data_IF_527997395053
#
_entry.id   IF_527997395053
#
_cell.length_a   1.000
_cell.length_b   1.000
_cell.length_c   1.000
_cell.angle_alpha   90.00
_cell.angle_beta   90.00
_cell.angle_gamma   90.00
#
_symmetry.space_group_name_H-M   'P 1'
#
loop_
_entity.id
_entity.type
_entity.pdbx_description
1 polymer ?
#
# COMPACT_ATOMS: atom_id res chain seq x y z
N UNK A 1 -25.19 3.77 -64.76
CA UNK A 1 -24.88 5.04 -63.21
C UNK A 1 -24.55 4.15 -62.49
N UNK A 2 -23.68 3.65 -62.00
CA UNK A 2 -23.74 2.41 -60.72
C UNK A 2 -23.21 3.68 -59.36
N UNK A 3 -23.79 3.41 -58.48
CA UNK A 3 -23.73 4.56 -57.10
C UNK A 3 -22.09 3.62 -56.41
N UNK A 4 -21.46 4.05 -55.83
CA UNK A 4 -20.51 3.38 -55.64
C UNK A 4 -20.90 3.34 -53.61
N UNK A 5 -21.36 3.08 -53.30
CA UNK A 5 -21.08 2.73 -51.29
C UNK A 5 -19.90 2.82 -50.66
N UNK A 6 -19.85 3.55 -50.70
CA UNK A 6 -18.33 3.79 -49.30
C UNK A 6 -18.38 3.44 -47.95
N UNK A 7 -18.62 1.95 -47.59
CA UNK A 7 -18.46 1.74 -46.40
C UNK A 7 -16.99 2.25 -45.39
N UNK A 8 -17.41 3.27 -44.74
CA UNK A 8 -16.73 3.64 -43.63
C UNK A 8 -16.18 2.76 -42.62
N UNK A 9 -15.52 2.01 -42.70
CA UNK A 9 -15.07 1.30 -41.50
C UNK A 9 -14.45 2.07 -40.16
N UNK A 10 -15.26 2.50 -39.45
CA UNK A 10 -14.89 3.25 -38.14
C UNK A 10 -14.09 1.73 -37.45
N UNK A 11 -12.68 2.04 -37.29
CA UNK A 11 -12.17 1.08 -36.08
C UNK A 11 -11.83 1.80 -34.99
N UNK A 12 -12.66 1.40 -34.53
CA UNK A 12 -12.69 1.67 -33.08
C UNK A 12 -11.17 1.57 -32.24
N UNK A 13 -10.36 2.05 -32.21
CA UNK A 13 -9.13 1.79 -31.26
C UNK A 13 -9.60 2.14 -29.91
N UNK A 14 -10.08 1.17 -29.42
CA UNK A 14 -9.61 0.70 -27.96
C UNK A 14 -8.43 1.26 -26.85
N UNK A 15 -8.41 2.58 -26.22
CA UNK A 15 -7.22 3.18 -25.88
C UNK A 15 -6.51 1.53 -25.88
N UNK A 16 -5.25 1.32 -26.21
CA UNK A 16 -4.30 0.70 -24.96
C UNK A 16 -4.10 0.97 -23.73
N UNK A 17 -4.81 0.01 -22.63
CA UNK A 17 -4.77 0.42 -21.32
C UNK A 17 -3.45 -0.17 -21.47
N UNK A 18 -1.70 1.04 -21.24
CA UNK A 18 -1.20 0.33 -20.82
C UNK A 18 -0.81 -0.32 -19.38
N UNK A 19 -0.47 -1.67 -19.87
CA UNK A 19 -0.64 -2.49 -18.66
C UNK A 19 0.54 -2.18 -18.13
N UNK A 20 -0.05 -2.20 -16.49
CA UNK A 20 1.17 -1.53 -15.87
C UNK A 20 2.26 -2.59 -15.66
N UNK A 21 3.93 -2.24 -16.43
CA UNK A 21 4.85 -3.00 -16.63
C UNK A 21 5.40 -3.46 -14.70
N UNK A 22 5.38 -4.09 -14.40
CA UNK A 22 5.81 -4.53 -13.65
C UNK A 22 7.46 -5.23 -13.46
N UNK A 23 8.64 -4.64 -12.55
CA UNK A 23 9.30 -4.56 -12.96
C UNK A 23 10.82 -5.64 -12.36
N UNK A 24 9.90 -6.22 -11.06
CA UNK A 24 10.54 -7.16 -10.61
C UNK A 24 9.76 -8.52 -10.33
N UNK A 25 8.96 -8.30 -10.95
CA UNK A 25 7.45 -9.12 -10.34
C UNK A 25 6.35 -9.74 -11.88
N UNK A 26 5.87 -10.46 -11.84
CA UNK A 26 4.79 -10.82 -13.07
C UNK A 26 3.40 -10.84 -12.14
N UNK A 27 1.97 -10.80 -12.96
CA UNK A 27 0.90 -10.91 -12.42
C UNK A 27 1.12 -12.69 -11.28
N UNK A 28 1.49 -13.87 -11.65
CA UNK A 28 1.50 -14.85 -11.32
C UNK A 28 2.75 -15.11 -10.02
N UNK A 29 3.08 -14.14 -9.93
CA UNK A 29 4.70 -14.10 -8.95
C UNK A 29 3.63 -13.89 -7.87
N UNK A 30 2.62 -13.55 -7.40
CA UNK A 30 2.04 -13.53 -5.94
C UNK A 30 1.34 -14.23 -6.45
N UNK A 31 0.35 -15.09 -5.19
CA UNK A 31 -0.85 -15.84 -5.12
C UNK A 31 -1.75 -14.95 -3.91
N UNK A 32 -2.63 -14.30 -4.97
CA UNK A 32 -3.66 -13.38 -4.58
C UNK A 32 -4.75 -13.88 -4.09
N UNK A 33 -4.89 -15.18 -3.97
CA UNK A 33 -6.26 -16.14 -2.97
C UNK A 33 -5.56 -15.75 -1.85
N UNK A 34 -4.44 -15.82 -1.14
CA UNK A 34 -4.07 -16.10 -0.13
C UNK A 34 -4.44 -15.03 1.08
N UNK A 35 -4.75 -13.79 0.25
CA UNK A 35 -5.09 -12.76 1.07
C UNK A 35 -6.58 -13.14 1.43
N UNK A 36 -6.73 -13.26 2.40
CA UNK A 36 -8.54 -13.56 3.16
C UNK A 36 -9.62 -12.33 2.95
N UNK A 37 -10.77 -12.36 2.54
CA UNK A 37 -11.73 -12.05 1.93
C UNK A 37 -11.84 -10.98 3.39
N UNK A 38 -12.73 -10.03 3.39
CA UNK A 38 -12.73 -8.33 4.37
C UNK A 38 -13.66 -9.17 4.79
N UNK A 39 -14.30 -9.08 6.07
CA UNK A 39 -15.47 -9.23 6.73
C UNK A 39 -16.66 -8.84 6.21
N UNK A 40 -17.60 -9.79 6.11
CA UNK A 40 -19.30 -9.22 5.21
C UNK A 40 -19.62 -7.55 6.05
N UNK A 41 -20.07 -7.05 5.18
CA UNK A 41 -20.88 -5.61 5.86
C UNK A 41 -22.12 -5.83 6.83
N UNK A 42 -21.48 -5.55 7.78
CA UNK A 42 -22.66 -5.11 8.99
C UNK A 42 -22.20 -6.42 9.49
N UNK A 43 -22.03 -7.32 8.93
CA UNK A 43 -21.66 -8.46 10.31
C UNK A 43 -20.91 -7.81 11.74
N UNK A 44 -20.98 -8.81 12.84
CA UNK A 44 -20.10 -8.52 14.31
C UNK A 44 -18.98 -8.30 14.35
N UNK A 45 -18.06 -8.99 13.07
CA UNK A 45 -16.61 -8.45 13.01
C UNK A 45 -16.31 -7.03 12.01
N UNK A 46 -17.05 -7.21 11.14
CA UNK A 46 -17.34 -5.92 10.22
C UNK A 46 -17.35 -4.67 11.45
N UNK A 47 -18.59 -4.40 12.03
CA UNK A 47 -18.55 -4.03 13.22
C UNK A 47 -17.60 -3.49 14.26
N UNK A 48 -16.93 -4.55 15.00
CA UNK A 48 -15.95 -4.33 15.94
C UNK A 48 -14.69 -3.91 15.26
N UNK A 49 -14.36 -3.91 13.67
CA UNK A 49 -13.61 -3.48 13.06
C UNK A 49 -13.72 -1.85 12.94
N UNK A 50 -15.17 -1.78 12.36
CA UNK A 50 -15.03 -0.14 12.23
C UNK A 50 -15.39 0.87 13.91
N UNK A 51 -15.65 -0.34 14.87
CA UNK A 51 -15.65 0.45 16.54
C UNK A 51 -14.15 0.96 16.98
N UNK A 52 -13.39 -0.18 16.30
CA UNK A 52 -11.71 0.20 16.74
C UNK A 52 -11.18 1.59 15.97
N UNK A 53 -11.87 2.08 14.64
CA UNK A 53 -11.53 3.32 14.29
C UNK A 53 -12.25 4.51 15.09
N UNK A 54 -13.26 4.44 15.99
CA UNK A 54 -13.67 4.75 16.47
C UNK A 54 -13.24 5.40 17.77
N UNK A 55 -13.05 4.17 18.55
CA UNK A 55 -12.28 4.40 19.52
C UNK A 55 -10.80 4.68 19.47
N UNK A 56 -9.79 4.37 18.12
CA UNK A 56 -8.49 5.23 17.98
C UNK A 56 -9.07 6.53 17.89
N UNK A 57 -9.54 6.95 16.94
CA UNK A 57 -10.23 8.19 17.10
C UNK A 57 -10.63 9.38 18.48
N UNK A 58 -10.95 8.66 19.35
CA UNK A 58 -11.21 8.99 20.86
C UNK A 58 -9.77 9.30 21.68
N UNK A 59 -8.86 8.10 21.24
CA UNK A 59 -7.73 8.44 22.14
C UNK A 59 -6.25 8.92 21.33
N UNK A 60 -6.47 9.25 20.02
CA UNK A 60 -5.48 9.81 19.35
C UNK A 60 -5.01 11.16 19.82
N UNK A 61 -3.90 11.68 19.98
CA UNK A 61 -3.47 12.79 20.08
C UNK A 61 -3.19 13.94 18.82
N UNK A 62 -2.87 15.16 19.20
CA UNK A 62 -2.54 15.92 17.84
C UNK A 62 -1.10 15.14 16.90
N UNK A 63 -0.39 14.98 18.32
CA UNK A 63 1.27 14.19 17.44
C UNK A 63 1.01 13.24 17.07
N UNK A 64 0.23 12.50 17.59
CA UNK A 64 -0.25 11.02 16.65
C UNK A 64 -0.90 11.35 14.98
N UNK A 65 -1.57 12.14 15.20
CA UNK A 65 -2.69 12.74 13.90
C UNK A 65 -1.22 13.73 12.59
N UNK A 66 -0.31 14.01 13.49
CA UNK A 66 0.80 14.71 12.85
C UNK A 66 1.80 13.49 12.15
N UNK A 67 2.21 12.90 13.12
CA UNK A 67 3.44 11.65 12.56
C UNK A 67 2.01 10.72 11.38
N UNK A 68 1.24 10.47 11.63
CA UNK A 68 0.14 9.69 10.37
C UNK A 68 -0.09 10.66 9.46
N UNK A 69 -0.14 11.54 9.43
CA UNK A 69 0.09 12.88 8.53
C UNK A 69 1.22 13.04 7.40
N UNK A 70 2.52 12.93 8.30
CA UNK A 70 3.55 12.43 8.06
C UNK A 70 3.91 11.28 7.00
N UNK A 71 3.38 10.54 7.45
CA UNK A 71 3.73 9.25 7.06
C UNK A 71 2.52 8.77 5.84
N UNK A 72 1.81 9.33 5.79
CA UNK A 72 0.83 9.64 4.82
C UNK A 72 0.91 9.41 3.11
N UNK A 73 1.97 10.20 3.11
CA UNK A 73 3.12 10.40 1.83
C UNK A 73 3.49 9.46 1.33
N UNK A 74 3.93 8.35 2.10
CA UNK A 74 3.89 7.04 1.38
C UNK A 74 5.24 6.53 0.91
N UNK A 75 6.39 7.43 1.16
CA UNK A 75 7.95 7.47 0.56
C UNK A 75 9.04 7.02 1.45
N UNK A 76 10.01 7.20 1.09
CA UNK A 76 11.24 5.95 2.34
C UNK A 76 11.35 7.36 2.90
N UNK A 77 11.29 8.40 2.48
CA UNK A 77 11.88 9.43 3.63
C UNK A 77 10.83 10.10 4.52
N UNK A 78 9.20 9.75 4.21
CA UNK A 78 8.03 9.68 5.37
C UNK A 78 7.64 8.87 5.66
N UNK A 79 8.43 7.54 4.97
CA UNK A 79 8.70 6.30 6.53
C UNK A 79 9.22 5.99 7.09
N UNK A 80 10.85 6.33 6.45
CA UNK A 80 11.79 5.34 7.26
C UNK A 80 12.81 6.90 7.78
N UNK A 81 12.92 7.87 7.15
CA UNK A 81 13.66 9.14 7.28
C UNK A 81 13.27 10.35 8.66
N UNK A 82 14.09 11.11 8.49
CA UNK A 82 13.47 12.13 10.11
C UNK A 82 12.02 12.61 9.77
N UNK A 83 11.30 12.98 10.93
CA UNK A 83 11.97 13.15 12.12
C UNK A 83 11.07 11.92 12.80
N UNK A 84 10.69 10.85 11.99
CA UNK A 84 10.10 9.60 12.42
C UNK A 84 10.49 8.34 12.58
N UNK A 85 11.57 8.50 11.50
CA UNK A 85 12.10 7.24 10.96
C UNK A 85 13.62 6.58 11.71
N UNK A 86 14.27 5.61 11.46
CA UNK A 86 15.29 4.66 12.22
C UNK A 86 16.48 5.54 11.17
N UNK A 87 16.36 6.12 9.96
CA UNK A 87 17.38 6.37 8.54
C UNK A 87 17.86 8.30 8.62
N UNK A 88 18.44 8.22 8.35
CA UNK A 88 18.75 9.77 8.29
C UNK A 88 18.03 10.11 7.24
N UNK A 89 17.92 11.53 7.03
CA UNK A 89 17.71 12.09 5.35
C UNK A 89 17.90 11.49 4.67
N UNK A 90 19.53 11.38 4.40
CA UNK A 90 20.33 11.24 3.00
C UNK A 90 20.16 9.99 3.16
N UNK A 91 20.09 8.52 4.01
CA UNK A 91 20.29 7.61 3.39
C UNK A 91 18.64 7.10 2.62
N UNK A 92 17.57 7.69 3.62
CA UNK A 92 16.02 7.38 3.31
C UNK A 92 16.06 8.07 1.76
N UNK A 93 17.00 9.07 1.44
CA UNK A 93 16.50 9.90 -0.36
C UNK A 93 17.29 8.82 -1.27
N UNK A 94 18.25 8.28 -0.31
CA UNK A 94 18.97 7.14 -1.72
C UNK A 94 18.17 6.05 -1.94
N UNK A 95 17.03 5.56 -1.03
CA UNK A 95 16.29 4.18 -0.83
C UNK A 95 14.99 5.23 -2.14
N UNK A 96 14.74 5.84 -2.34
CA UNK A 96 13.54 6.68 -2.95
C UNK A 96 12.74 6.26 -3.90
N UNK A 97 14.11 6.06 -5.25
CA UNK A 97 14.27 5.34 -6.08
C UNK A 97 13.72 3.89 -6.13
N UNK A 98 14.14 3.13 -5.67
CA UNK A 98 13.90 1.39 -5.19
C UNK A 98 12.41 1.37 -4.44
N UNK A 99 11.93 2.31 -3.38
CA UNK A 99 10.91 2.58 -3.22
C UNK A 99 9.56 2.38 -4.15
N UNK A 100 9.67 3.51 -4.87
CA UNK A 100 9.22 3.91 -6.00
C UNK A 100 8.91 2.71 -6.95
N UNK A 101 9.36 2.11 -7.49
CA UNK A 101 9.51 0.44 -8.06
C UNK A 101 8.70 -0.03 -7.32
N UNK A 102 9.10 -0.48 -5.67
CA UNK A 102 8.17 -1.24 -4.99
C UNK A 102 6.89 -0.70 -5.04
N UNK A 103 6.64 0.55 -4.73
CA UNK A 103 5.05 1.07 -5.00
C UNK A 103 4.69 0.72 -5.92
N UNK A 104 4.99 0.69 -7.56
CA UNK A 104 4.08 0.51 -7.95
C UNK A 104 3.96 -0.53 -8.30
N UNK A 105 4.68 -1.77 -8.30
CA UNK A 105 4.23 -3.01 -7.81
C UNK A 105 3.66 -3.69 -7.07
N UNK A 106 3.26 -3.19 -5.93
CA UNK A 106 2.39 -3.02 -4.80
C UNK A 106 1.02 -2.24 -4.95
N UNK A 107 1.27 -1.24 -6.06
CA UNK A 107 -0.53 -0.79 -6.09
C UNK A 107 -1.13 -1.68 -7.07
N UNK A 108 -0.45 -2.75 -8.27
CA UNK A 108 -0.89 -3.33 -9.15
C UNK A 108 -1.62 -4.12 -8.32
N UNK A 109 -1.30 -5.33 -7.65
CA UNK A 109 -1.59 -6.02 -6.60
C UNK A 109 -2.69 -5.56 -5.96
N UNK A 110 -2.61 -4.59 -4.74
CA UNK A 110 -3.93 -3.81 -4.30
C UNK A 110 -4.76 -3.31 -5.29
N UNK A 111 -4.64 -3.31 -6.41
CA UNK A 111 -5.65 -2.58 -7.26
C UNK A 111 -6.57 -3.38 -7.72
N UNK A 112 -5.92 -5.12 -7.66
CA UNK A 112 -6.65 -6.01 -8.13
C UNK A 112 -7.78 -6.50 -7.27
N UNK A 113 -7.08 -6.90 -5.78
CA UNK A 113 -7.79 -6.63 -4.56
C UNK A 113 -9.06 -6.07 -3.98
N UNK A 114 -8.60 -4.44 -4.26
CA UNK A 114 -9.17 -3.13 -4.02
C UNK A 114 -11.19 -3.16 -5.03
N UNK A 115 -11.01 -3.84 -6.24
CA UNK A 115 -11.67 -3.83 -7.17
C UNK A 115 -12.45 -5.23 -7.11
N UNK A 116 -11.73 -6.05 -6.20
CA UNK A 116 -12.30 -7.11 -6.27
C UNK A 116 -13.27 -7.23 -4.77
N UNK A 117 -13.24 -6.54 -4.41
CA UNK A 117 -14.05 -6.22 -2.54
C UNK A 117 -14.57 -5.16 -2.40
N UNK A 118 -14.28 -4.23 -3.35
CA UNK A 118 -14.44 -2.91 -3.09
C UNK A 118 -15.11 -2.29 -1.58
N UNK A 119 -14.26 -2.90 -0.77
CA UNK A 119 -14.84 -2.49 0.70
C UNK A 119 -14.74 -0.89 0.98
N UNK A 120 -15.55 -0.07 1.43
CA UNK A 120 -15.51 1.02 1.42
C UNK A 120 -14.61 1.69 2.94
N UNK A 121 -14.77 2.68 2.48
CA UNK A 121 -13.42 3.27 3.72
C UNK A 121 -14.25 3.57 5.02
N UNK A 122 -13.56 3.93 6.36
CA UNK A 122 -14.00 3.72 7.38
C UNK A 122 -14.83 5.05 7.51
N UNK A 123 -14.37 6.50 7.05
CA UNK A 123 -15.28 7.60 6.99
C UNK A 123 -16.23 8.13 5.90
N UNK A 124 -16.38 6.86 4.61
CA UNK A 124 -17.67 6.83 4.30
C UNK A 124 -18.21 5.95 4.32
N UNK A 125 -18.21 4.99 5.50
CA UNK A 125 -19.21 4.55 6.24
C UNK A 125 -19.45 5.01 7.49
N UNK A 126 -19.21 6.02 8.12
CA UNK A 126 -19.61 6.54 9.26
C UNK A 126 -19.36 8.47 9.26
N UNK A 127 -19.99 8.94 9.34
CA UNK A 127 -19.78 10.57 9.25
C UNK A 127 -19.45 11.02 10.75
N UNK A 128 -19.24 10.04 11.69
CA UNK A 128 -18.99 10.25 12.80
C UNK A 128 -17.14 10.06 13.18
N UNK A 129 -16.81 9.68 12.16
CA UNK A 129 -15.47 9.16 12.07
C UNK A 129 -14.46 10.32 11.08
N UNK A 130 -13.68 10.98 11.58
CA UNK A 130 -13.47 12.82 11.41
C UNK A 130 -11.42 11.67 10.79
N UNK A 131 -11.24 11.80 9.65
CA UNK A 131 -9.83 11.45 9.44
C UNK A 131 -8.96 12.66 9.31
N UNK A 132 -7.79 12.92 10.12
CA UNK A 132 -6.87 13.22 10.41
C UNK A 132 -5.61 13.55 9.26
N UNK A 133 -5.69 12.55 8.45
CA UNK A 133 -4.70 11.93 7.27
C UNK A 133 -6.00 12.34 6.18
N UNK A 134 -5.00 12.69 5.26
CA UNK A 134 -5.60 12.94 3.45
C UNK A 134 -6.39 11.70 3.38
N UNK A 135 -7.82 11.75 3.02
CA UNK A 135 -8.67 11.29 2.20
C UNK A 135 -8.14 10.44 0.90
N UNK A 136 -7.63 9.30 0.87
CA UNK A 136 -7.29 8.08 -0.60
C UNK A 136 -8.72 8.19 -0.86
N UNK A 137 -8.86 8.69 -2.18
CA UNK A 137 -10.23 8.24 -3.04
C UNK A 137 -10.39 6.73 -3.75
N UNK A 138 -9.49 6.31 -3.51
CA UNK A 138 -9.45 4.65 -3.67
C UNK A 138 -10.47 3.73 -2.68
N UNK A 139 -10.60 2.02 -3.05
CA UNK A 139 -11.14 1.30 -1.86
C UNK A 139 -10.50 1.25 -0.81
N UNK A 140 -11.02 0.36 0.13
CA UNK A 140 -10.16 0.20 1.48
C UNK A 140 -9.56 -1.12 1.69
N UNK A 141 -9.81 -2.10 0.89
CA UNK A 141 -9.51 -3.31 1.28
C UNK A 141 -8.63 -3.80 0.25
N UNK A 142 -7.65 -4.56 0.45
CA UNK A 142 -6.83 -4.21 1.94
C UNK A 142 -5.68 -2.88 1.75
N UNK A 143 -4.81 -2.39 2.44
CA UNK A 143 -4.39 -1.12 2.70
C UNK A 143 -2.97 -1.75 2.21
N UNK A 144 -3.18 -0.42 0.87
CA UNK A 144 -1.89 -0.34 -0.38
C UNK A 144 -0.83 0.39 0.43
N UNK A 145 -0.79 0.99 1.66
CA UNK A 145 -0.05 1.61 2.48
C UNK A 145 0.46 1.07 3.38
N UNK A 146 -0.51 0.47 3.94
CA UNK A 146 -0.04 -1.21 5.05
C UNK A 146 1.40 -1.82 4.44
N UNK A 147 0.61 -2.34 2.58
CA UNK A 147 1.67 -3.48 1.69
C UNK A 147 2.82 -2.69 1.84
N UNK A 148 3.00 -1.61 1.38
CA UNK A 148 4.86 -0.70 1.05
C UNK A 148 4.96 -0.84 2.02
N UNK A 149 4.52 -0.39 3.03
CA UNK A 149 5.19 -0.30 4.49
C UNK A 149 5.84 -1.39 4.64
N UNK A 150 5.12 -2.54 4.73
CA UNK A 150 5.52 -3.93 5.19
C UNK A 150 6.62 -4.24 4.20
N UNK A 151 6.66 -3.97 2.71
CA UNK A 151 8.15 -4.80 1.97
C UNK A 151 8.93 -3.47 1.99
N UNK A 152 8.73 -2.16 1.76
CA UNK A 152 10.26 -1.78 1.91
C UNK A 152 10.86 -1.53 3.66
N UNK A 153 10.12 -2.12 4.93
CA UNK A 153 10.95 -2.59 6.15
C UNK A 153 11.82 -3.03 5.86
N UNK A 154 10.72 -4.63 5.16
CA UNK A 154 11.92 -5.86 5.27
C UNK A 154 12.81 -5.65 4.52
N UNK A 155 12.82 -4.71 2.86
CA UNK A 155 13.86 -4.74 2.32
C UNK A 155 14.70 -3.60 2.21
N UNK A 156 14.53 -2.67 3.67
CA UNK A 156 15.88 -1.86 3.42
C UNK A 156 16.41 -2.53 4.62
N UNK A 157 15.69 -3.21 5.53
CA UNK A 157 16.26 -4.06 6.60
C UNK A 157 17.20 -5.12 6.01
N UNK A 158 17.58 -5.52 4.84
CA UNK A 158 18.41 -6.12 4.31
C UNK A 158 19.59 -5.11 4.11
N UNK A 159 19.67 -3.73 3.50
CA UNK A 159 20.70 -2.82 3.35
C UNK A 159 21.00 -2.22 4.31
N UNK A 160 20.66 -2.06 5.76
CA UNK A 160 20.98 -2.01 7.03
C UNK A 160 20.46 -2.60 8.15
N UNK A 161 21.27 -3.81 8.12
CA UNK A 161 20.72 -5.13 8.74
C UNK A 161 20.95 -4.52 10.47
N UNK A 162 22.13 -3.65 10.77
CA UNK A 162 22.07 -3.56 12.26
C UNK A 162 20.86 -2.49 12.49
N UNK A 163 19.96 -2.23 11.92
CA UNK A 163 18.94 -0.96 12.16
C UNK A 163 17.75 -2.40 11.86
N UNK A 164 17.34 -3.34 11.14
CA UNK A 164 16.34 -4.07 10.79
C UNK A 164 15.20 -4.19 11.43
N UNK A 165 15.61 -4.17 12.86
CA UNK A 165 14.33 -4.26 13.92
C UNK A 165 13.63 -2.82 14.12
N UNK A 166 14.34 -2.02 13.99
CA UNK A 166 13.83 -0.59 13.91
C UNK A 166 13.19 -0.49 12.65
N UNK A 167 13.74 -0.81 11.40
CA UNK A 167 12.81 -0.65 10.15
C UNK A 167 11.43 -1.27 10.32
N UNK A 168 11.49 -2.53 10.37
CA UNK A 168 10.60 -3.52 10.64
C UNK A 168 9.27 -2.81 11.82
N UNK A 169 9.88 -2.81 13.01
CA UNK A 169 8.90 -1.86 13.94
C UNK A 169 8.22 -0.53 13.17
N UNK A 170 9.19 -0.03 12.44
CA UNK A 170 8.68 1.33 11.71
C UNK A 170 7.39 0.93 10.59
N UNK A 171 7.85 0.20 9.70
CA UNK A 171 7.11 -0.53 8.63
C UNK A 171 5.28 -1.25 9.68
N UNK A 172 5.41 -1.65 11.01
CA UNK A 172 4.00 -1.93 11.75
C UNK A 172 3.48 -0.14 12.29
N UNK A 173 4.22 0.59 12.69
CA UNK A 173 3.74 2.19 13.12
C UNK A 173 3.12 2.50 12.08
N UNK A 174 3.54 2.67 10.91
CA UNK A 174 3.16 2.85 10.02
C UNK A 174 1.59 2.39 9.51
N UNK A 175 1.55 1.50 9.70
CA UNK A 175 0.19 0.20 9.14
C UNK A 175 -0.89 1.19 10.10
N UNK A 176 0.26 1.15 11.32
CA UNK A 176 -1.16 1.32 12.66
C UNK A 176 -1.37 3.07 12.66
N UNK A 177 -0.76 3.58 11.95
CA UNK A 177 -0.96 4.87 11.67
C UNK A 177 -1.97 5.41 10.91
N UNK A 178 -2.31 4.67 9.77
CA UNK A 178 -3.39 4.65 9.17
C UNK A 178 -4.96 4.02 9.93
N UNK A 179 -5.15 3.24 10.65
CA UNK A 179 -6.28 3.56 11.73
C UNK A 179 -6.36 4.58 12.62
N UNK A 180 -5.35 4.96 13.10
CA UNK A 180 -5.38 6.06 14.25
C UNK A 180 -5.45 7.58 12.79
N UNK A 181 -5.11 7.31 11.64
CA UNK A 181 -5.58 8.50 10.81
C UNK A 181 -7.30 8.07 10.54
N UNK A 182 -7.71 7.30 10.44
CA UNK A 182 -9.21 6.98 10.33
C UNK A 182 -9.24 6.71 8.71
N UNK A 183 -7.92 6.46 7.92
CA UNK A 183 -8.02 5.73 6.64
C UNK A 183 -8.50 3.97 6.18
N UNK A 184 -8.49 3.50 7.18
CA UNK A 184 -8.52 2.27 7.19
C UNK A 184 -8.87 1.53 8.30
N UNK A 185 -9.79 0.49 8.05
CA UNK A 185 -10.01 -0.36 9.90
C UNK A 185 -8.77 -1.40 10.17
N UNK A 186 -8.58 -1.82 10.69
CA UNK A 186 -7.74 -2.61 11.25
C UNK A 186 -7.29 -3.84 10.31
N UNK A 187 -8.45 -4.46 9.95
CA UNK A 187 -8.35 -5.84 8.93
C UNK A 187 -8.13 -5.07 7.95
N UNK A 188 -8.14 -4.36 7.32
CA UNK A 188 -7.61 -3.46 6.27
C UNK A 188 -6.24 -3.48 6.14
N UNK A 189 -5.44 -3.62 7.17
CA UNK A 189 -4.12 -3.31 7.41
C UNK A 189 -3.71 -4.89 7.72
N UNK A 190 -4.25 -5.64 8.89
CA UNK A 190 -3.87 -6.67 8.68
C UNK A 190 -3.74 -7.70 7.55
N UNK A 191 -4.78 -7.45 6.37
CA UNK A 191 -4.76 -8.03 5.05
C UNK A 191 -3.50 -7.10 4.43
N UNK A 192 -3.40 -5.91 4.20
CA UNK A 192 -2.40 -5.42 4.29
C UNK A 192 -0.81 -5.83 4.34
N UNK A 193 -0.63 -6.53 5.70
CA UNK A 193 0.87 -7.07 6.05
C UNK A 193 0.35 -8.54 5.43
N UNK A 194 -0.08 -9.68 5.19
CA UNK A 194 -0.31 -10.65 4.41
C UNK A 194 -0.01 -10.69 2.89
N UNK A 195 -0.74 -9.45 1.96
CA UNK A 195 -0.32 -9.64 1.29
C UNK A 195 0.94 -8.91 0.51
N UNK A 196 1.18 -8.10 1.82
CA UNK A 196 2.69 -7.50 1.49
C UNK A 196 3.84 -8.50 2.22
N UNK A 197 3.64 -9.52 2.96
CA UNK A 197 4.84 -10.70 3.29
C UNK A 197 4.57 -11.43 1.62
N UNK A 198 3.70 -11.78 1.12
CA UNK A 198 3.14 -12.22 -0.46
C UNK A 198 4.43 -12.45 -1.42
N UNK A 199 4.42 -10.61 -1.55
CA UNK A 199 4.61 -9.31 -2.21
C UNK A 199 6.46 -9.75 -2.09
N UNK A 200 6.87 -9.53 -0.75
CA UNK A 200 7.99 -9.64 0.02
C UNK A 200 8.63 -10.80 -0.66
N UNK A 201 7.81 -12.44 -0.54
CA UNK A 201 8.17 -13.50 -0.38
C UNK A 201 8.80 -13.90 -2.14
N UNK A 202 8.10 -13.33 -3.27
CA UNK A 202 8.11 -12.93 -4.30
C UNK A 202 9.45 -12.70 -4.90
N UNK A 203 9.28 -11.29 -4.11
CA UNK A 203 10.77 -10.26 -4.94
C UNK A 203 11.80 -10.87 -4.39
N UNK A 204 12.06 -11.28 -2.80
CA UNK A 204 12.90 -12.44 -3.03
C UNK A 204 13.34 -13.44 -3.89
N UNK A 205 12.70 -13.93 -4.51
CA UNK A 205 12.92 -14.93 -5.48
C UNK A 205 13.32 -14.25 -6.81
N UNK A 206 13.04 -12.87 -7.40
CA UNK A 206 13.54 -12.18 -8.35
C UNK A 206 14.92 -11.78 -8.95
N UNK A 207 15.94 -12.43 -9.37
CA UNK A 207 17.44 -11.99 -9.50
C UNK A 207 17.37 -10.79 -9.64
N UNK A 208 16.40 -10.28 -10.57
CA UNK A 208 17.08 -8.24 -10.43
C UNK A 208 16.74 -7.52 -9.40
N UNK A 209 15.71 -8.28 -8.57
CA UNK A 209 15.26 -7.06 -7.03
C UNK A 209 16.99 -7.41 -6.45
N UNK A 210 17.34 -9.00 -6.58
CA UNK A 210 18.32 -9.31 -5.51
C UNK A 210 19.73 -8.38 -5.89
N UNK A 211 19.62 -8.21 -7.21
CA UNK A 211 21.17 -7.53 -7.68
C UNK A 211 20.71 -5.68 -7.53
N UNK A 212 19.73 -5.39 -7.65
CA UNK A 212 18.94 -3.77 -7.47
C UNK A 212 19.44 -3.54 -6.22
N UNK A 213 19.12 -4.45 -5.32
CA UNK A 213 19.16 -4.04 -3.45
C UNK A 213 20.26 -4.53 -3.22
N UNK A 214 21.58 -5.70 -3.57
CA UNK A 214 22.92 -5.51 -3.43
C UNK A 214 23.43 -4.32 -3.86
N UNK A 215 23.34 -3.66 -5.06
CA UNK A 215 23.96 -2.48 -5.60
C UNK A 215 23.44 -1.26 -4.28
N UNK A 216 22.24 -1.34 -3.81
CA UNK A 216 22.55 -0.52 -2.76
C UNK A 216 23.46 -0.22 -1.22
N UNK A 217 23.43 -1.46 -1.24
CA UNK A 217 24.43 -1.24 -0.09
C UNK A 217 25.47 -0.56 0.34
N UNK A 218 24.91 0.15 1.46
CA UNK A 218 25.96 1.21 1.80
C UNK A 218 27.84 1.10 2.12
#
# INVERSE_FOLDING_TARGET
MKQLILVLSFLFLLPAFAQEQLTYLTLESVDLNLVPAPPLEGSPEDLADLNEVLRWQQVRTPADCAKAQFEAEGFATSFFGAPYGPLTTEEAEKLVALQEILFKEVMVFSRIKKNEWARIRPYNRNVGIVPCVKMPRSLSYPSGHTTIAYVASRTFAILYPERAEALIKKGEEVSLGRVIGGAHHPLDTVAGKIMGKLIFEALMKSPKFMNDVEALRP
#
